data_IF_602169529591
#
_entry.id   IF_602169529591
#
_cell.length_a   1.000
_cell.length_b   1.000
_cell.length_c   1.000
_cell.angle_alpha   90.00
_cell.angle_beta   90.00
_cell.angle_gamma   90.00
#
_symmetry.space_group_name_H-M   'P 1'
#
loop_
_entity.id
_entity.type
_entity.pdbx_description
1 polymer ?
#
# COMPACT_ATOMS: atom_id res chain seq x y z
N UNK A 1 -13.62 -83.85 -34.87
CA UNK A 1 -12.76 -83.41 -33.55
C UNK A 1 -13.76 -82.22 -33.27
N UNK A 2 -13.70 -82.28 -31.47
CA UNK A 2 -14.35 -81.43 -31.13
C UNK A 2 -13.51 -80.22 -30.99
N UNK A 3 -13.91 -78.91 -30.62
CA UNK A 3 -14.29 -78.29 -29.30
C UNK A 3 -15.54 -77.23 -29.71
N UNK A 4 -16.63 -77.37 -28.97
CA UNK A 4 -16.87 -75.57 -29.17
C UNK A 4 -16.73 -75.06 -27.60
N UNK A 5 -16.78 -73.75 -27.35
CA UNK A 5 -16.71 -72.76 -26.68
C UNK A 5 -17.52 -71.63 -26.95
N UNK A 6 -18.46 -71.11 -25.93
CA UNK A 6 -19.63 -70.20 -25.82
C UNK A 6 -19.23 -68.85 -26.02
N UNK A 7 -19.30 -67.92 -26.55
CA UNK A 7 -20.15 -66.32 -25.93
C UNK A 7 -19.90 -65.43 -25.18
N UNK A 8 -19.66 -64.41 -26.20
CA UNK A 8 -20.59 -63.03 -25.22
C UNK A 8 -21.46 -62.00 -26.34
N UNK A 9 -22.57 -62.08 -26.53
CA UNK A 9 -23.22 -60.70 -27.73
C UNK A 9 -23.40 -59.70 -26.35
N UNK A 10 -23.15 -58.81 -26.76
CA UNK A 10 -23.08 -56.98 -26.65
C UNK A 10 -23.35 -56.33 -27.86
N UNK A 11 -24.75 -56.11 -27.99
CA UNK A 11 -26.16 -55.77 -27.90
C UNK A 11 -25.36 -54.22 -28.36
N UNK A 12 -26.29 -53.38 -29.80
CA UNK A 12 -26.24 -52.20 -30.42
C UNK A 12 -26.91 -50.83 -29.46
N UNK A 13 -26.34 -50.26 -30.18
CA UNK A 13 -26.90 -48.71 -30.18
C UNK A 13 -26.44 -47.24 -31.33
N UNK A 14 -26.81 -47.53 -32.29
CA UNK A 14 -26.82 -46.10 -32.54
C UNK A 14 -27.33 -44.73 -32.06
N UNK A 15 -27.14 -44.03 -31.79
CA UNK A 15 -27.95 -42.57 -31.72
C UNK A 15 -26.80 -41.72 -31.22
N UNK A 16 -26.60 -40.55 -32.61
CA UNK A 16 -27.08 -38.82 -32.34
C UNK A 16 -26.29 -37.89 -31.60
N UNK A 17 -25.85 -37.03 -32.59
CA UNK A 17 -25.27 -36.09 -32.30
C UNK A 17 -26.43 -34.67 -31.23
N UNK A 18 -25.65 -34.39 -30.31
CA UNK A 18 -25.84 -33.01 -29.41
C UNK A 18 -25.07 -32.02 -30.41
N UNK A 19 -26.41 -30.91 -30.56
CA UNK A 19 -25.48 -30.12 -31.19
C UNK A 19 -24.35 -28.85 -30.58
N UNK A 20 -23.65 -28.43 -31.04
CA UNK A 20 -22.66 -27.11 -30.44
C UNK A 20 -23.68 -26.02 -30.68
N UNK A 21 -24.15 -25.51 -29.55
CA UNK A 21 -24.66 -24.36 -29.02
C UNK A 21 -23.37 -23.28 -29.55
N UNK A 22 -23.58 -22.38 -30.29
CA UNK A 22 -22.50 -21.31 -30.48
C UNK A 22 -22.71 -20.45 -29.77
N UNK A 23 -21.60 -20.30 -28.87
CA UNK A 23 -21.74 -19.60 -27.80
C UNK A 23 -21.63 -18.06 -28.16
N UNK A 24 -22.33 -16.99 -27.77
CA UNK A 24 -22.17 -15.48 -28.38
C UNK A 24 -21.08 -14.96 -27.62
N UNK A 25 -19.93 -14.31 -28.95
CA UNK A 25 -18.56 -14.06 -28.65
C UNK A 25 -18.77 -12.81 -28.02
N UNK A 26 -20.20 -12.16 -27.74
CA UNK A 26 -20.58 -10.97 -26.92
C UNK A 26 -20.12 -10.61 -25.01
N UNK A 27 -19.85 -11.49 -24.31
CA UNK A 27 -20.05 -10.79 -23.06
C UNK A 27 -18.75 -10.61 -22.94
N UNK A 28 -18.75 -9.49 -23.55
CA UNK A 28 -17.36 -8.63 -23.06
C UNK A 28 -17.71 -7.93 -21.99
N UNK A 29 -17.50 -8.40 -20.82
CA UNK A 29 -17.52 -7.67 -19.35
C UNK A 29 -16.83 -6.53 -19.46
N UNK A 30 -17.51 -5.36 -19.88
CA UNK A 30 -16.40 -3.89 -19.56
C UNK A 30 -15.97 -4.09 -18.33
N UNK A 31 -14.77 -3.54 -18.41
CA UNK A 31 -14.12 -3.24 -16.26
C UNK A 31 -14.61 -1.71 -16.34
N UNK A 32 -14.97 -1.72 -15.15
CA UNK A 32 -15.14 -0.13 -14.65
C UNK A 32 -13.63 0.52 -15.05
N UNK A 33 -13.68 1.51 -15.55
CA UNK A 33 -12.56 2.65 -15.44
C UNK A 33 -11.87 2.93 -14.27
N UNK A 34 -10.86 2.16 -13.61
CA UNK A 34 -10.34 2.65 -12.26
C UNK A 34 -9.32 3.67 -12.76
N UNK A 35 -9.72 5.04 -12.26
CA UNK A 35 -8.73 5.95 -12.12
C UNK A 35 -7.73 6.12 -11.06
N UNK A 36 -6.52 5.37 -11.17
CA UNK A 36 -5.42 5.97 -9.74
C UNK A 36 -4.53 6.80 -9.90
N UNK A 37 -5.09 7.20 -9.10
CA UNK A 37 -4.46 8.57 -8.24
C UNK A 37 -3.51 8.28 -7.32
N UNK A 38 -2.10 8.04 -7.96
CA UNK A 38 -1.21 8.15 -7.25
C UNK A 38 -0.43 9.16 -6.38
N UNK A 39 0.24 9.04 -5.50
CA UNK A 39 0.92 9.89 -4.80
C UNK A 39 2.13 10.26 -5.79
N UNK A 40 1.79 11.78 -5.66
CA UNK A 40 3.58 12.16 -6.34
C UNK A 40 4.23 12.23 -5.43
N UNK A 41 5.84 11.47 -5.06
CA UNK A 41 6.63 11.88 -4.62
C UNK A 41 7.07 13.46 -4.38
N UNK A 42 6.80 13.56 -2.93
CA UNK A 42 7.58 15.29 -2.72
C UNK A 42 8.63 15.13 -3.40
N UNK A 43 9.23 16.48 -3.80
CA UNK A 43 10.26 16.92 -4.24
C UNK A 43 11.48 16.75 -3.37
N UNK A 44 12.37 16.25 -3.18
CA UNK A 44 13.76 15.72 -2.35
C UNK A 44 13.30 14.35 -1.18
N UNK A 45 12.10 13.52 -1.28
CA UNK A 45 12.40 12.23 -1.23
C UNK A 45 13.62 11.33 -1.61
N UNK A 46 14.58 10.53 -0.78
CA UNK A 46 15.36 10.04 -1.16
C UNK A 46 16.59 10.67 -1.58
N UNK A 47 16.61 11.92 -1.69
CA UNK A 47 17.52 13.15 -1.79
C UNK A 47 18.68 12.46 -0.62
N UNK A 48 19.89 12.71 -0.54
CA UNK A 48 20.83 12.10 0.86
C UNK A 48 20.75 13.62 1.54
N UNK A 49 20.34 14.19 2.81
CA UNK A 49 20.89 15.17 3.41
C UNK A 49 21.73 16.01 3.00
N UNK A 50 22.87 15.83 2.60
CA UNK A 50 24.06 16.45 2.16
C UNK A 50 24.04 17.32 0.47
N UNK A 51 23.07 17.09 -0.17
CA UNK A 51 22.49 17.42 -1.27
C UNK A 51 21.43 18.32 -1.43
N UNK A 52 20.83 18.31 0.08
CA UNK A 52 19.69 19.40 0.19
C UNK A 52 20.14 21.09 -0.06
N UNK A 53 20.00 22.36 -0.21
CA UNK A 53 20.31 23.58 -0.13
C UNK A 53 19.16 24.24 1.04
N UNK A 54 19.43 23.54 2.12
CA UNK A 54 18.74 24.13 3.07
C UNK A 54 19.25 23.57 4.17
N UNK A 55 19.05 24.31 5.31
CA UNK A 55 19.10 23.57 7.01
C UNK A 55 18.38 23.07 7.34
N UNK A 56 19.00 21.89 7.13
CA UNK A 56 17.90 20.29 7.61
C UNK A 56 18.41 19.89 8.97
N UNK A 57 17.28 19.58 10.13
CA UNK A 57 18.01 19.12 11.15
C UNK A 57 17.24 17.88 11.44
N UNK A 58 17.60 17.09 11.72
CA UNK A 58 17.02 15.74 12.24
C UNK A 58 17.42 15.35 13.46
N UNK A 59 16.66 14.61 14.43
CA UNK A 59 17.14 14.01 15.80
C UNK A 59 16.03 12.55 15.62
N UNK A 60 16.96 11.39 15.93
CA UNK A 60 16.67 10.07 16.26
C UNK A 60 15.61 9.89 17.69
N UNK A 61 15.39 8.82 17.53
CA UNK A 61 14.61 7.92 18.94
C UNK A 61 15.28 8.33 20.54
N UNK A 62 16.74 7.87 19.62
CA UNK A 62 17.54 8.16 20.84
C UNK A 62 17.68 9.30 21.82
N UNK A 63 18.21 10.02 20.77
CA UNK A 63 17.93 11.17 20.77
C UNK A 63 16.85 12.28 21.95
N UNK A 64 15.84 12.08 21.33
CA UNK A 64 14.29 11.94 22.31
C UNK A 64 13.97 11.66 23.38
N UNK A 65 14.78 10.58 23.74
CA UNK A 65 14.87 9.65 24.92
C UNK A 65 15.56 10.09 25.75
N UNK A 66 16.94 10.17 25.42
CA UNK A 66 18.07 11.20 25.94
C UNK A 66 17.86 12.29 26.66
N UNK A 67 17.37 12.92 26.11
CA UNK A 67 16.78 14.18 25.94
C UNK A 67 15.59 14.66 27.34
N UNK A 68 15.15 13.73 28.07
CA UNK A 68 14.00 13.83 28.87
C UNK A 68 13.26 14.66 28.56
N UNK A 69 12.82 15.21 27.16
CA UNK A 69 11.76 15.82 26.72
C UNK A 69 10.35 15.42 27.08
N UNK A 70 9.96 16.30 27.99
CA UNK A 70 8.17 16.12 28.54
C UNK A 70 7.56 16.06 27.61
N UNK A 71 7.63 16.50 26.00
CA UNK A 71 6.69 16.65 24.85
C UNK A 71 7.79 16.32 23.53
N UNK A 72 7.24 16.32 22.60
CA UNK A 72 7.97 16.53 21.09
C UNK A 72 8.42 17.90 20.73
N UNK A 73 7.44 19.18 21.37
CA UNK A 73 7.87 20.34 21.38
C UNK A 73 8.85 21.11 22.02
N UNK A 74 8.69 21.01 22.90
CA UNK A 74 9.95 21.04 23.64
C UNK A 74 11.45 20.56 23.28
N UNK A 75 11.38 19.29 23.15
CA UNK A 75 12.61 18.85 22.47
C UNK A 75 12.65 19.81 21.39
N UNK A 76 12.18 19.78 20.51
CA UNK A 76 11.85 20.56 19.21
C UNK A 76 12.79 21.91 19.81
N UNK A 77 11.81 22.61 20.76
CA UNK A 77 12.58 24.18 21.07
C UNK A 77 14.25 24.01 21.55
N UNK A 78 14.36 23.21 22.48
CA UNK A 78 15.60 22.97 22.89
C UNK A 78 16.92 22.59 21.80
N UNK A 79 16.56 21.74 21.57
CA UNK A 79 17.39 20.55 20.34
C UNK A 79 17.83 21.53 18.94
N UNK A 80 16.85 22.18 18.54
CA UNK A 80 16.51 22.79 16.76
C UNK A 80 17.13 24.23 16.99
N UNK A 81 17.56 24.94 16.04
CA UNK A 81 17.88 26.25 15.68
C UNK A 81 16.71 27.01 14.99
N UNK A 82 16.52 27.65 15.52
CA UNK A 82 15.31 28.42 14.50
C UNK A 82 13.73 28.03 14.87
N UNK A 83 13.77 27.07 16.44
CA UNK A 83 12.46 26.76 16.60
C UNK A 83 11.98 27.66 17.94
N UNK A 84 10.89 28.36 18.48
CA UNK A 84 10.89 29.06 19.18
C UNK A 84 9.35 28.52 20.02
N UNK A 85 8.83 28.15 20.93
CA UNK A 85 8.12 27.36 22.03
C UNK A 85 7.08 28.67 22.34
N UNK A 86 5.81 28.90 22.73
CA UNK A 86 5.36 29.83 22.92
C UNK A 86 3.95 29.13 23.92
N UNK A 87 4.17 29.20 25.16
CA UNK A 87 2.94 29.06 25.83
C UNK A 87 1.92 30.24 26.20
N UNK A 88 0.63 30.14 25.85
CA UNK A 88 -0.69 30.33 26.30
C UNK A 88 -0.71 30.34 27.54
N UNK A 89 -0.49 31.89 28.20
CA UNK A 89 -0.72 32.11 29.82
C UNK A 89 0.25 31.05 30.94
N UNK A 90 1.23 29.88 30.48
CA UNK A 90 1.44 29.23 31.38
C UNK A 90 1.03 27.70 30.82
N UNK A 91 -0.11 27.37 29.92
CA UNK A 91 -0.57 26.14 29.74
C UNK A 91 0.18 25.25 28.47
N UNK A 92 0.64 24.25 28.77
CA UNK A 92 1.48 23.13 28.44
C UNK A 92 0.76 22.68 26.96
N UNK A 93 -0.62 22.65 27.00
CA UNK A 93 -1.66 21.74 26.77
C UNK A 93 -1.82 22.33 25.28
N UNK A 94 -1.32 23.73 25.28
CA UNK A 94 -2.24 24.90 24.47
C UNK A 94 -0.62 26.03 24.29
N UNK A 95 0.47 25.07 23.34
CA UNK A 95 1.47 25.49 22.87
C UNK A 95 1.60 25.73 21.71
N UNK A 96 2.12 26.89 21.28
CA UNK A 96 2.71 27.26 19.53
C UNK A 96 4.07 27.37 19.73
N UNK A 97 3.94 26.68 18.40
CA UNK A 97 5.39 25.88 17.66
C UNK A 97 5.98 26.85 16.53
N UNK A 98 7.21 28.08 16.36
CA UNK A 98 6.87 29.08 16.01
C UNK A 98 8.31 28.58 15.26
N UNK A 99 8.17 28.65 14.07
CA UNK A 99 9.59 28.29 13.33
C UNK A 99 10.12 29.72 12.12
N UNK A 100 11.23 29.84 12.45
CA UNK A 100 12.09 31.15 11.39
C UNK A 100 13.33 30.88 10.63
#
# INVERSE_FOLDING_TARGET
MKFGWAALVALAASTQAYGQTPGNPATATEAPTVEVIGIRPVPGLGTPLRDIPAAVQSATARELSEHDARDLADHLGRSFAGINLNDAQGNAFQQNLNYR
#
